data_IF_297299128169
#
_entry.id   IF_297299128169
#
_cell.length_a   1.000
_cell.length_b   1.000
_cell.length_c   1.000
_cell.angle_alpha   90.00
_cell.angle_beta   90.00
_cell.angle_gamma   90.00
#
_symmetry.space_group_name_H-M   'P 1'
#
loop_
_entity.id
_entity.type
_entity.pdbx_description
1 polymer ?
#
# COMPACT_ATOMS: atom_id res chain seq x y z
N UNK A 1 23.90 12.27 -45.62
CA UNK A 1 24.23 11.43 -44.53
C UNK A 1 22.78 10.29 -44.05
N UNK A 2 23.71 9.21 -44.29
CA UNK A 2 22.16 8.42 -44.14
C UNK A 2 22.13 7.86 -42.53
N UNK A 3 21.42 7.01 -42.44
CA UNK A 3 21.38 6.45 -40.86
C UNK A 3 22.41 5.96 -40.51
N UNK A 4 23.78 5.06 -41.12
CA UNK A 4 24.62 3.95 -41.33
C UNK A 4 25.55 5.20 -40.80
N UNK A 5 25.67 6.75 -41.23
CA UNK A 5 26.69 7.68 -40.93
C UNK A 5 26.92 8.26 -39.82
N UNK A 6 25.52 8.54 -38.92
CA UNK A 6 24.82 8.63 -37.97
C UNK A 6 25.42 8.22 -36.48
N UNK A 7 25.40 6.96 -36.94
CA UNK A 7 25.82 5.89 -35.89
C UNK A 7 27.51 5.38 -35.60
N UNK A 8 27.76 5.84 -36.68
CA UNK A 8 29.52 5.28 -36.79
C UNK A 8 29.75 6.84 -35.78
N UNK A 9 29.55 7.91 -36.29
CA UNK A 9 29.96 8.81 -35.23
C UNK A 9 29.71 9.06 -34.09
N UNK A 10 28.65 8.48 -33.62
CA UNK A 10 28.57 7.66 -32.24
C UNK A 10 29.47 6.70 -31.42
N UNK A 11 29.77 5.99 -32.51
CA UNK A 11 30.82 4.85 -31.86
C UNK A 11 32.79 5.66 -31.88
N UNK A 12 32.59 6.51 -32.89
CA UNK A 12 34.15 7.41 -32.89
C UNK A 12 34.16 8.14 -31.63
N UNK A 13 33.15 8.30 -31.69
CA UNK A 13 32.97 9.90 -30.34
C UNK A 13 32.45 9.13 -28.67
N UNK A 14 32.26 8.08 -28.63
CA UNK A 14 31.96 7.25 -27.37
C UNK A 14 32.68 6.84 -26.72
N UNK A 15 34.03 6.72 -26.93
CA UNK A 15 35.47 6.37 -26.14
C UNK A 15 35.01 6.81 -24.66
N UNK A 16 34.02 6.37 -23.59
CA UNK A 16 34.37 6.49 -22.72
C UNK A 16 35.10 4.94 -22.05
N UNK A 17 35.85 5.49 -21.56
CA UNK A 17 37.14 4.45 -21.06
C UNK A 17 36.25 4.18 -19.83
N UNK A 18 35.55 2.81 -19.63
CA UNK A 18 35.14 1.99 -18.36
C UNK A 18 36.21 2.22 -17.56
N UNK A 19 36.91 3.05 -16.34
CA UNK A 19 38.01 2.82 -15.10
C UNK A 19 37.15 1.91 -14.67
N UNK A 20 37.65 0.52 -14.35
CA UNK A 20 37.57 -0.81 -14.14
C UNK A 20 38.56 -0.97 -12.43
N UNK A 21 38.25 0.01 -11.72
CA UNK A 21 38.68 0.35 -10.30
C UNK A 21 37.65 -0.26 -9.24
N UNK A 22 36.38 -0.70 -9.32
CA UNK A 22 35.25 -0.09 -8.67
C UNK A 22 35.67 -2.30 -8.07
N UNK A 23 36.32 -3.11 -8.10
CA UNK A 23 36.57 -4.15 -7.78
C UNK A 23 37.80 -4.56 -6.95
N UNK A 24 37.54 -3.66 -5.57
CA UNK A 24 38.49 -4.22 -4.38
C UNK A 24 37.71 -3.89 -3.18
N UNK A 25 36.05 -3.72 -3.24
CA UNK A 25 36.59 -3.37 -1.27
C UNK A 25 35.26 -4.80 -0.43
N UNK A 26 36.32 -5.94 -0.44
CA UNK A 26 35.20 -6.70 0.28
C UNK A 26 34.14 -6.28 1.08
N UNK A 27 33.09 -6.19 0.86
CA UNK A 27 31.60 -6.14 1.29
C UNK A 27 31.45 -7.30 1.94
N UNK A 28 32.05 -7.41 3.69
CA UNK A 28 31.18 -8.09 4.78
C UNK A 28 29.76 -7.67 4.56
N UNK A 29 29.40 -8.77 4.11
CA UNK A 29 27.61 -8.64 3.39
C UNK A 29 26.97 -9.15 4.91
N UNK A 30 26.79 -8.29 6.15
CA UNK A 30 25.84 -8.69 7.15
C UNK A 30 24.44 -8.98 6.44
N UNK A 31 24.36 -10.86 6.95
CA UNK A 31 23.26 -11.06 6.37
C UNK A 31 22.06 -10.64 7.73
N UNK A 32 22.00 -9.30 6.95
CA UNK A 32 21.01 -8.34 7.64
C UNK A 32 19.53 -8.97 7.08
N UNK A 33 19.55 -10.41 7.68
CA UNK A 33 17.82 -10.93 6.70
C UNK A 33 16.84 -10.27 7.14
N UNK A 34 16.31 -9.82 6.16
CA UNK A 34 15.16 -8.96 5.45
C UNK A 34 14.17 -9.39 7.01
N UNK A 35 13.75 -8.83 8.02
CA UNK A 35 12.50 -9.02 8.76
C UNK A 35 11.73 -9.85 8.41
N UNK A 36 10.99 -10.94 8.79
CA UNK A 36 9.62 -11.85 8.55
C UNK A 36 8.26 -10.89 8.50
N UNK A 37 7.71 -10.49 7.23
CA UNK A 37 6.70 -9.91 7.03
C UNK A 37 5.31 -10.42 8.50
N UNK A 38 4.92 -9.71 9.11
CA UNK A 38 3.64 -10.22 10.01
C UNK A 38 3.16 -10.93 9.53
N UNK A 39 2.50 -11.75 9.97
CA UNK A 39 1.65 -12.82 9.48
C UNK A 39 0.43 -12.90 8.97
N UNK A 40 0.21 -11.24 9.36
CA UNK A 40 -1.35 -10.60 8.99
C UNK A 40 -0.45 -9.56 8.49
N UNK A 41 -1.11 -9.40 7.51
CA UNK A 41 -0.38 -7.83 6.87
C UNK A 41 -1.95 -6.96 6.37
N UNK A 42 -2.15 -6.07 7.24
CA UNK A 42 -2.84 -5.04 7.71
C UNK A 42 -3.61 -4.31 6.27
N UNK A 43 -3.89 -4.49 5.23
CA UNK A 43 -4.02 -3.58 3.73
C UNK A 43 -5.33 -2.49 4.13
N UNK A 44 -4.94 -1.44 3.80
CA UNK A 44 -5.68 -0.75 3.54
C UNK A 44 -6.57 -0.20 2.23
N UNK A 45 -7.80 -0.44 2.68
CA UNK A 45 -8.99 -0.65 1.05
C UNK A 45 -9.65 0.65 1.71
N UNK A 46 -9.41 1.68 0.93
CA UNK A 46 -10.38 3.03 0.62
C UNK A 46 -11.49 2.66 -0.43
N UNK A 47 -12.93 2.52 -0.08
CA UNK A 47 -13.92 2.25 -0.59
C UNK A 47 -14.89 3.77 -0.97
N UNK A 48 -14.77 3.72 -2.00
CA UNK A 48 -15.69 4.93 -1.85
C UNK A 48 -17.24 4.24 -2.51
N UNK A 49 -18.60 5.11 -2.06
CA UNK A 49 -19.60 5.15 -2.10
C UNK A 49 -20.25 5.65 -1.75
N UNK A 50 -21.76 6.26 -2.76
CA UNK A 50 -22.30 7.03 -2.29
C UNK A 50 -23.67 6.40 -1.84
N UNK A 51 -24.48 7.74 -0.54
CA UNK A 51 -25.83 7.01 -0.11
C UNK A 51 -26.28 8.61 -0.34
N UNK A 52 -28.14 7.88 -0.38
CA UNK A 52 -28.94 9.16 -0.54
C UNK A 52 -28.56 9.94 1.40
N UNK A 53 -29.15 11.05 1.28
CA UNK A 53 -29.88 11.62 2.51
C UNK A 53 -30.52 10.72 3.40
N UNK A 54 -31.49 10.48 3.03
CA UNK A 54 -32.49 9.76 3.81
C UNK A 54 -31.14 8.58 4.64
N UNK A 55 -30.37 7.63 3.97
CA UNK A 55 -29.55 6.99 3.80
C UNK A 55 -28.75 7.14 4.83
N UNK A 56 -28.18 8.31 4.47
CA UNK A 56 -27.01 9.29 5.61
C UNK A 56 -27.40 9.21 7.23
N UNK A 57 -28.79 9.81 7.23
CA UNK A 57 -29.43 10.34 8.54
C UNK A 57 -29.90 8.90 9.15
N UNK A 58 -30.19 8.19 8.52
CA UNK A 58 -30.40 6.65 9.79
C UNK A 58 -29.02 6.00 9.91
N UNK A 59 -28.08 6.47 9.20
CA UNK A 59 -27.22 5.42 9.90
C UNK A 59 -26.46 6.15 10.57
N UNK A 60 -26.58 7.45 10.59
CA UNK A 60 -25.71 8.23 11.64
C UNK A 60 -26.61 8.42 12.94
N UNK A 61 -27.91 8.03 12.40
CA UNK A 61 -28.78 7.83 14.13
C UNK A 61 -28.73 6.48 14.44
N UNK A 62 -28.27 5.22 14.17
CA UNK A 62 -27.75 3.69 14.42
C UNK A 62 -26.39 3.87 15.36
N UNK A 63 -25.42 4.82 14.15
CA UNK A 63 -24.26 4.89 14.72
C UNK A 63 -24.30 5.62 16.61
N UNK A 64 -25.10 6.87 16.43
CA UNK A 64 -25.07 7.40 17.74
C UNK A 64 -26.11 6.90 18.40
N UNK A 65 -27.11 5.88 18.30
CA UNK A 65 -27.69 5.15 19.65
C UNK A 65 -26.86 4.38 20.05
N UNK A 66 -26.01 3.24 19.08
CA UNK A 66 -25.47 2.14 19.64
C UNK A 66 -23.84 3.18 20.51
N UNK A 67 -23.77 4.32 19.97
CA UNK A 67 -22.80 4.59 20.80
C UNK A 67 -22.97 5.40 22.48
N UNK A 68 -24.53 5.75 22.35
CA UNK A 68 -24.89 5.59 23.40
C UNK A 68 -25.02 4.16 24.79
N UNK A 69 -25.53 3.45 24.10
CA UNK A 69 -26.02 2.35 24.39
C UNK A 69 -24.10 1.15 24.91
N UNK A 70 -23.11 1.90 24.49
CA UNK A 70 -21.69 0.98 24.42
C UNK A 70 -21.43 1.99 25.68
N UNK A 71 -21.78 2.90 26.03
CA UNK A 71 -20.81 4.38 26.46
C UNK A 71 -19.43 4.96 25.89
N UNK A 72 -19.03 4.58 24.35
CA UNK A 72 -18.12 5.00 23.84
C UNK A 72 -18.63 5.48 22.39
N UNK A 73 -17.65 6.34 21.55
CA UNK A 73 -17.46 7.36 20.72
C UNK A 73 -17.55 6.27 19.67
N UNK A 74 -18.99 6.12 18.76
CA UNK A 74 -18.56 4.85 17.72
C UNK A 74 -18.79 6.22 16.22
N UNK A 75 -17.53 6.01 15.36
CA UNK A 75 -17.58 6.69 14.27
C UNK A 75 -18.83 5.90 13.11
N UNK A 76 -19.61 6.89 12.45
CA UNK A 76 -20.55 5.91 11.15
C UNK A 76 -19.59 5.22 10.16
N UNK A 77 -18.11 5.06 10.36
CA UNK A 77 -17.10 4.74 9.46
C UNK A 77 -16.99 3.23 9.87
N UNK A 78 -17.22 3.11 11.40
CA UNK A 78 -16.55 2.19 12.16
C UNK A 78 -18.37 1.25 12.30
N UNK A 79 -19.17 1.82 12.42
CA UNK A 79 -20.52 1.31 12.51
C UNK A 79 -21.00 0.70 11.24
N UNK A 80 -20.87 1.08 10.34
CA UNK A 80 -20.84 0.61 9.09
C UNK A 80 -20.00 -0.72 8.97
N UNK A 81 -18.44 -1.14 8.78
CA UNK A 81 -17.88 -2.50 9.24
C UNK A 81 -18.05 -3.11 10.16
N UNK A 82 -18.51 -2.46 11.42
CA UNK A 82 -19.52 -3.89 12.13
C UNK A 82 -20.99 -4.40 11.46
N UNK A 83 -21.65 -3.57 10.78
CA UNK A 83 -22.27 -4.19 10.09
C UNK A 83 -22.09 -4.97 8.95
N UNK A 84 -21.63 -4.33 8.08
CA UNK A 84 -20.97 -5.28 7.22
C UNK A 84 -19.59 -6.51 7.35
N UNK A 85 -19.29 -6.69 8.71
CA UNK A 85 -18.65 -7.74 8.74
C UNK A 85 -19.49 -8.46 10.02
N UNK A 86 -20.62 -8.12 10.44
CA UNK A 86 -21.62 -9.34 11.33
C UNK A 86 -21.40 -10.72 10.50
N UNK A 87 -21.91 -10.82 9.59
CA UNK A 87 -21.36 -12.79 9.64
C UNK A 87 -20.24 -12.85 8.62
N UNK A 88 -19.16 -11.96 9.10
CA UNK A 88 -17.46 -12.80 8.62
C UNK A 88 -17.53 -14.20 9.53
N UNK A 89 -17.07 -15.27 8.67
CA UNK A 89 -16.42 -15.88 9.45
C UNK A 89 -15.31 -15.68 10.75
N UNK A 90 -14.90 -16.29 11.82
CA UNK A 90 -14.21 -15.94 12.65
C UNK A 90 -13.26 -17.06 12.53
N UNK A 91 -12.39 -16.43 12.19
CA UNK A 91 -10.71 -17.46 12.23
C UNK A 91 -10.57 -17.90 13.36
N UNK A 92 -11.11 -19.45 13.80
CA UNK A 92 -10.54 -20.10 15.08
C UNK A 92 -8.90 -20.03 14.91
N UNK A 93 -8.47 -20.12 16.05
CA UNK A 93 -7.33 -19.74 16.56
C UNK A 93 -6.43 -21.24 16.59
#
# INVERSE_FOLDING_TARGET
>A
MGLGDKLNKARDEGKTEVKSSVLKEEKKVSKAGRKAKPKKEVRKLNIPFSVSENEKEWIETQASDLSKQLNIKISVSAWIRMKALADMPKEED
#
